data_IF_255148254020
#
_entry.id   IF_255148254020
#
_cell.length_a   1.000
_cell.length_b   1.000
_cell.length_c   1.000
_cell.angle_alpha   90.00
_cell.angle_beta   90.00
_cell.angle_gamma   90.00
#
_symmetry.space_group_name_H-M   'P 1'
#
loop_
_entity.id
_entity.type
_entity.pdbx_description
1 polymer ?
#
# COMPACT_ATOMS: atom_id res chain seq x y z
N UNK A 1 -10.36 38.18 -0.64
CA UNK A 1 -10.63 36.86 -0.31
C UNK A 1 -11.06 36.31 -1.90
N UNK A 2 -10.64 35.44 -2.55
CA UNK A 2 -11.06 35.10 -3.45
C UNK A 2 -12.54 34.24 -3.51
N UNK A 3 -13.53 33.85 -4.25
CA UNK A 3 -14.30 32.95 -4.49
C UNK A 3 -14.21 32.21 -3.50
N UNK A 4 -15.11 31.82 -2.52
CA UNK A 4 -15.09 29.84 -2.23
C UNK A 4 -14.99 28.76 -3.03
N UNK A 5 -13.73 27.37 -2.57
CA UNK A 5 -13.86 26.73 -3.23
C UNK A 5 -14.54 25.73 -3.20
N UNK A 6 -15.87 25.18 -4.39
CA UNK A 6 -16.91 24.51 -4.04
C UNK A 6 -16.24 22.95 -3.88
N UNK A 7 -16.34 21.84 -2.94
CA UNK A 7 -15.86 20.91 -2.71
C UNK A 7 -16.56 19.90 -2.85
N UNK A 8 -18.02 20.14 -3.07
CA UNK A 8 -19.54 19.35 -2.47
C UNK A 8 -19.18 17.99 -2.80
N UNK A 9 -18.87 17.55 -4.10
CA UNK A 9 -18.49 16.64 -4.92
C UNK A 9 -17.35 15.54 -4.85
N UNK A 10 -16.17 16.28 -3.98
CA UNK A 10 -15.34 15.62 -3.91
C UNK A 10 -15.63 14.53 -2.75
N UNK A 11 -15.58 13.38 -3.10
CA UNK A 11 -16.19 11.88 -2.30
C UNK A 11 -14.79 11.44 -2.59
N UNK A 12 -14.45 10.21 -1.89
CA UNK A 12 -13.84 9.03 -2.11
C UNK A 12 -14.31 8.32 -1.38
N UNK A 13 -14.42 7.15 -2.04
CA UNK A 13 -15.42 5.69 -1.00
C UNK A 13 -14.64 5.20 -0.42
N UNK A 14 -15.38 4.50 0.84
CA UNK A 14 -14.07 3.67 1.80
C UNK A 14 -14.32 2.20 1.49
N UNK A 15 -14.63 1.26 0.33
CA UNK A 15 -14.50 0.10 0.38
C UNK A 15 -12.93 -0.04 -0.71
N UNK A 16 -12.64 -0.93 -0.03
CA UNK A 16 -10.76 -1.56 -0.68
C UNK A 16 -10.37 -1.14 -1.75
N UNK A 17 -11.48 -1.62 -2.72
CA UNK A 17 -11.73 -1.20 -4.28
C UNK A 17 -11.61 0.31 -4.79
N UNK A 18 -12.49 1.40 -4.14
CA UNK A 18 -12.58 2.52 -4.05
C UNK A 18 -10.96 3.06 -3.73
N UNK A 19 -10.55 2.53 -3.10
CA UNK A 19 -9.42 3.11 -1.74
C UNK A 19 -8.15 2.88 -3.47
N UNK A 20 -8.25 1.77 -4.13
CA UNK A 20 -7.55 0.96 -4.66
C UNK A 20 -7.58 1.66 -5.96
N UNK A 21 -8.51 2.26 -6.53
CA UNK A 21 -9.06 3.18 -7.34
C UNK A 21 -8.52 4.23 -7.78
N UNK A 22 -8.21 5.13 -6.62
CA UNK A 22 -7.65 6.49 -5.83
C UNK A 22 -6.44 6.50 -5.99
N UNK A 23 -5.70 5.02 -5.68
CA UNK A 23 -4.07 5.04 -5.19
C UNK A 23 -3.09 5.21 -6.47
N UNK A 24 -4.08 4.67 -7.73
CA UNK A 24 -3.44 4.75 -9.08
C UNK A 24 -3.20 5.87 -9.37
N UNK A 25 -3.84 7.13 -8.79
CA UNK A 25 -4.00 8.21 -9.24
C UNK A 25 -2.86 9.07 -8.44
N UNK A 26 -1.74 8.28 -7.67
CA UNK A 26 -0.74 9.00 -6.74
C UNK A 26 0.49 8.35 -7.19
N UNK A 27 1.52 9.33 -7.85
CA UNK A 27 2.53 9.26 -8.57
C UNK A 27 3.50 8.10 -7.64
N UNK A 28 3.80 8.67 -5.99
CA UNK A 28 4.37 7.47 -5.26
C UNK A 28 4.11 7.80 -3.93
N UNK A 29 3.34 6.40 -3.76
CA UNK A 29 2.89 5.65 -2.70
C UNK A 29 4.04 4.34 -2.47
N UNK A 30 3.88 3.84 -1.23
CA UNK A 30 5.15 3.09 -0.52
C UNK A 30 4.83 1.97 -1.10
N UNK A 31 5.63 0.82 -1.07
CA UNK A 31 5.62 -0.42 -1.99
C UNK A 31 4.17 -1.18 -0.94
N UNK A 32 4.55 -0.71 0.13
CA UNK A 32 3.44 -1.86 1.34
C UNK A 32 2.37 -1.55 0.85
N UNK A 33 1.85 -0.38 0.24
CA UNK A 33 0.50 -0.13 -0.29
C UNK A 33 -0.76 -1.48 -0.67
N UNK A 34 0.14 -1.75 -1.49
CA UNK A 34 -0.79 -3.22 -2.17
C UNK A 34 -0.44 -4.17 -1.61
N UNK A 35 0.13 -4.34 -0.42
CA UNK A 35 0.18 -5.64 0.75
C UNK A 35 -0.81 -5.12 1.47
N UNK A 36 -1.06 -3.89 1.95
CA UNK A 36 -1.85 -3.46 3.31
C UNK A 36 -3.87 -3.52 2.43
N UNK A 37 -4.00 -3.36 1.09
CA UNK A 37 -5.25 -3.05 0.49
C UNK A 37 -5.29 -4.90 0.06
N UNK A 38 -4.53 -5.92 -0.40
CA UNK A 38 -5.04 -7.21 -0.48
C UNK A 38 -5.15 -7.74 1.23
N UNK A 39 -4.37 -7.48 2.05
CA UNK A 39 -4.68 -7.76 3.11
C UNK A 39 -5.92 -7.43 3.89
N UNK A 40 -6.79 -6.55 3.75
CA UNK A 40 -7.65 -5.97 3.53
C UNK A 40 -8.72 -6.39 2.79
N UNK A 41 -8.42 -6.62 1.70
CA UNK A 41 -9.73 -7.39 0.81
C UNK A 41 -9.77 -9.00 1.44
N UNK A 42 -9.19 -9.27 2.21
CA UNK A 42 -8.97 -10.83 2.25
C UNK A 42 -9.25 -10.61 4.34
N UNK A 43 -9.48 -9.50 4.99
CA UNK A 43 -9.54 -10.05 6.16
C UNK A 43 -10.91 -9.79 6.33
N UNK A 44 -11.33 -10.74 6.96
CA UNK A 44 -12.78 -11.07 7.44
C UNK A 44 -12.84 -10.31 9.02
N UNK A 45 -13.21 -9.12 9.45
CA UNK A 45 -13.46 -8.23 10.60
C UNK A 45 -14.52 -9.33 11.87
N UNK A 46 -14.14 -10.14 11.85
CA UNK A 46 -14.67 -11.38 12.78
C UNK A 46 -15.42 -10.75 14.34
N UNK A 47 -14.25 -10.03 14.81
CA UNK A 47 -14.64 -9.18 16.27
C UNK A 47 -13.52 -8.01 15.91
N UNK A 48 -14.53 -6.62 15.33
CA UNK A 48 -14.28 -5.47 15.61
C UNK A 48 -13.91 -4.98 16.70
N UNK A 49 -12.81 -4.19 16.98
CA UNK A 49 -12.52 -3.68 18.67
C UNK A 49 -12.70 -2.12 18.08
N UNK A 50 -13.47 -1.33 18.81
CA UNK A 50 -13.18 -0.10 19.21
C UNK A 50 -12.45 0.88 19.07
N UNK A 51 -12.41 1.40 17.56
CA UNK A 51 -11.21 2.62 17.58
C UNK A 51 -10.99 3.35 18.71
N UNK A 52 -9.63 3.75 19.09
CA UNK A 52 -9.38 4.54 20.40
C UNK A 52 -9.57 5.95 19.96
N UNK A 53 -10.33 6.91 20.84
CA UNK A 53 -10.42 8.19 21.13
C UNK A 53 -9.59 8.88 20.03
N UNK A 54 -8.45 8.78 20.31
CA UNK A 54 -7.05 9.68 19.44
C UNK A 54 -7.05 8.95 17.80
N UNK A 55 -7.33 8.30 17.58
CA UNK A 55 -7.75 8.07 16.16
C UNK A 55 -9.30 8.11 15.51
N UNK A 56 -10.15 7.99 16.29
CA UNK A 56 -11.33 9.22 15.94
C UNK A 56 -11.26 10.33 16.07
N UNK A 57 -10.50 10.87 16.74
CA UNK A 57 -9.85 12.20 16.64
C UNK A 57 -9.51 12.96 15.00
N UNK A 58 -8.22 11.85 15.18
CA UNK A 58 -7.63 12.48 14.01
C UNK A 58 -8.63 11.84 12.54
N UNK A 59 -9.44 10.69 12.42
CA UNK A 59 -10.57 10.81 11.67
C UNK A 59 -11.12 11.78 11.18
N UNK A 60 -11.90 12.37 12.72
CA UNK A 60 -12.66 13.63 12.43
C UNK A 60 -12.18 14.93 12.00
N UNK A 61 -11.14 14.94 12.30
CA UNK A 61 -10.11 16.17 11.89
C UNK A 61 -10.11 16.10 9.98
N UNK A 62 -9.64 14.68 9.63
CA UNK A 62 -8.97 14.52 8.50
C UNK A 62 -10.77 14.82 7.30
N UNK A 63 -11.95 14.09 8.01
CA UNK A 63 -13.16 14.39 7.30
C UNK A 63 -13.66 15.69 7.11
N UNK A 64 -13.40 16.55 8.42
CA UNK A 64 -13.89 18.21 8.38
C UNK A 64 -12.88 18.93 7.66
N UNK A 65 -12.33 18.34 6.84
CA UNK A 65 -11.68 19.20 5.85
C UNK A 65 -11.90 20.35 4.84
N UNK A 66 -11.53 21.51 4.76
CA UNK A 66 -12.46 22.42 4.30
C UNK A 66 -11.48 23.37 3.84
N UNK A 67 -11.19 24.22 2.43
CA UNK A 67 -9.93 24.90 2.18
C UNK A 67 -10.23 26.33 2.26
N UNK A 68 -12.23 26.25 2.78
CA UNK A 68 -12.34 27.85 2.65
C UNK A 68 -12.57 27.91 4.06
N UNK A 69 -11.96 27.40 5.13
CA UNK A 69 -11.77 27.77 6.75
C UNK A 69 -11.30 28.92 6.90
N UNK A 70 -12.08 30.00 7.76
CA UNK A 70 -11.42 31.06 7.64
C UNK A 70 -9.93 31.05 8.46
N UNK A 71 -9.81 29.98 9.53
CA UNK A 71 -8.66 29.40 10.57
C UNK A 71 -7.48 28.69 9.96
N UNK A 72 -7.67 28.60 8.71
CA UNK A 72 -6.66 28.06 8.18
C UNK A 72 -5.35 29.13 7.82
N UNK A 73 -4.25 29.11 8.44
CA UNK A 73 -3.05 30.29 7.88
C UNK A 73 -2.49 29.68 6.94
N UNK A 74 -2.32 30.74 5.99
CA UNK A 74 -1.01 30.77 4.96
C UNK A 74 -0.76 30.05 4.30
N UNK A 75 0.36 29.15 5.41
CA UNK A 75 1.16 27.92 4.94
C UNK A 75 0.42 26.73 4.42
N UNK A 76 -0.53 26.48 5.11
CA UNK A 76 -1.08 25.24 5.31
C UNK A 76 -2.25 25.45 3.73
N UNK A 77 -2.10 26.47 3.04
CA UNK A 77 -2.76 26.32 1.39
C UNK A 77 -1.93 25.74 0.57
N UNK A 78 -2.96 25.27 -0.43
CA UNK A 78 -2.42 25.36 -2.13
C UNK A 78 -1.82 23.77 -2.11
N UNK A 79 -0.57 23.91 -2.33
CA UNK A 79 -0.06 22.35 -2.56
C UNK A 79 -0.11 22.12 -0.63
N UNK A 80 0.54 22.77 0.04
CA UNK A 80 0.38 22.63 1.28
C UNK A 80 -0.84 22.50 2.25
N UNK A 81 -1.43 22.30 1.66
CA UNK A 81 -3.40 22.00 2.07
C UNK A 81 -3.13 20.42 2.38
N UNK A 82 -3.45 20.54 4.09
CA UNK A 82 -3.75 19.27 4.16
C UNK A 82 -2.37 18.84 5.79
N UNK A 83 -1.64 19.99 5.49
CA UNK A 83 -0.51 19.53 6.36
C UNK A 83 -1.49 19.85 8.37
N UNK A 84 -1.63 20.62 8.07
CA UNK A 84 -2.39 21.01 9.72
C UNK A 84 -3.31 19.73 9.62
N UNK A 85 -4.13 19.19 8.61
CA UNK A 85 -4.81 18.37 9.05
C UNK A 85 -4.37 17.00 9.63
N UNK A 86 -3.14 17.08 9.41
CA UNK A 86 -2.36 15.61 9.78
C UNK A 86 -1.38 15.89 11.15
N UNK A 87 -1.55 17.31 11.12
CA UNK A 87 -0.47 17.66 12.48
C UNK A 87 -1.03 18.25 13.54
N UNK A 88 -1.70 18.62 13.26
CA UNK A 88 -2.69 19.30 14.64
C UNK A 88 -2.14 19.32 15.71
N UNK A 89 -2.89 19.65 17.03
CA UNK A 89 -3.01 19.08 18.37
C UNK A 89 -2.50 18.18 19.03
N UNK A 90 -0.56 18.23 18.63
CA UNK A 90 -0.18 16.64 18.51
C UNK A 90 -0.49 15.66 18.16
N UNK A 91 -1.82 15.24 17.73
CA UNK A 91 -2.05 14.37 17.41
C UNK A 91 -1.76 13.87 16.01
N UNK A 92 -0.92 13.34 15.47
CA UNK A 92 -0.50 12.93 13.99
C UNK A 92 -0.88 11.68 13.70
N UNK A 93 -0.49 11.19 12.30
CA UNK A 93 -0.51 9.69 11.95
C UNK A 93 0.73 8.45 13.27
N UNK A 94 1.75 8.90 13.39
CA UNK A 94 2.43 8.22 13.91
C UNK A 94 2.00 8.32 16.00
N UNK A 95 1.59 9.31 16.36
CA UNK A 95 0.82 9.36 17.68
C UNK A 95 -0.45 8.53 17.78
N UNK A 96 -1.72 8.76 16.45
CA UNK A 96 -2.16 8.08 16.94
C UNK A 96 -2.38 6.80 16.48
N UNK A 97 -1.57 6.10 15.60
CA UNK A 97 -1.42 5.04 15.23
C UNK A 97 -0.61 4.00 15.85
N UNK A 98 -0.49 3.60 17.24
CA UNK A 98 0.57 3.48 17.37
C UNK A 98 0.24 1.68 17.59
N UNK A 99 -0.84 1.38 17.77
CA UNK A 99 -0.85 -0.49 17.71
C UNK A 99 -2.16 -0.44 16.63
N UNK A 100 -2.65 -1.89 15.95
CA UNK A 100 -3.88 -2.37 15.66
C UNK A 100 -4.87 -2.41 16.22
N UNK A 101 -4.92 -2.54 17.69
CA UNK A 101 -6.29 -2.58 18.33
C UNK A 101 -6.36 -0.87 18.31
N UNK A 102 -5.48 0.03 18.54
CA UNK A 102 -6.17 1.09 18.22
C UNK A 102 -7.24 2.01 16.86
N UNK A 103 -7.18 1.25 16.15
CA UNK A 103 -7.40 1.43 14.65
C UNK A 103 -8.87 0.65 14.70
N UNK A 104 -8.89 -0.97 15.53
CA UNK A 104 -9.97 -1.56 15.98
C UNK A 104 -10.39 -2.39 14.31
N UNK A 105 -10.25 -2.37 13.43
CA UNK A 105 -10.65 -2.64 12.79
C UNK A 105 -10.51 -2.28 11.08
N UNK A 106 -10.58 -3.12 10.02
CA UNK A 106 -10.48 -2.81 8.15
C UNK A 106 -11.25 -1.73 7.99
N UNK A 107 -12.84 -1.85 8.52
CA UNK A 107 -13.20 -0.97 7.90
C UNK A 107 -13.26 0.50 8.55
N UNK A 108 -12.69 0.22 9.95
CA UNK A 108 -12.12 2.04 10.00
C UNK A 108 -10.74 2.34 9.93
N UNK A 109 -9.92 1.43 8.94
CA UNK A 109 -8.62 1.78 8.23
C UNK A 109 -8.92 2.42 7.24
N UNK A 110 -10.21 1.83 6.55
CA UNK A 110 -10.47 2.32 5.34
C UNK A 110 -10.94 3.40 5.60
N UNK A 111 -11.99 3.90 6.34
CA UNK A 111 -12.52 5.31 6.54
C UNK A 111 -11.46 6.31 6.62
N UNK A 112 -10.11 5.97 7.68
CA UNK A 112 -9.24 6.64 7.59
C UNK A 112 -8.73 7.32 6.31
N UNK A 113 -8.05 6.28 5.27
CA UNK A 113 -7.48 6.59 4.31
C UNK A 113 -8.83 7.06 3.09
N UNK A 114 -9.80 6.67 3.32
CA UNK A 114 -10.81 7.83 2.45
C UNK A 114 -10.59 8.95 2.81
N UNK A 115 -10.88 9.08 4.11
CA UNK A 115 -10.68 10.82 4.66
C UNK A 115 -8.94 11.57 4.00
N UNK A 116 -8.74 10.87 4.25
CA UNK A 116 -6.82 11.27 3.87
C UNK A 116 -6.82 11.01 2.06
N UNK A 117 -6.72 10.62 1.56
CA UNK A 117 -7.10 10.73 -0.22
C UNK A 117 -8.13 11.78 -0.39
N UNK A 118 -9.27 11.89 0.54
CA UNK A 118 -10.24 13.18 -0.02
C UNK A 118 -9.96 14.20 0.02
N UNK A 119 -8.56 14.55 0.82
CA UNK A 119 -7.85 15.37 1.30
C UNK A 119 -6.57 15.84 0.14
N UNK A 120 -6.11 14.90 -0.62
CA UNK A 120 -5.51 14.89 -2.29
C UNK A 120 -6.13 15.65 -3.06
N UNK A 121 -7.20 14.81 -3.34
CA UNK A 121 -8.17 15.47 -4.35
C UNK A 121 -8.55 17.02 -3.92
N UNK A 122 -9.12 17.07 -2.63
CA UNK A 122 -9.16 18.85 -2.29
C UNK A 122 -8.15 19.84 -2.37
N UNK A 123 -7.03 19.36 -2.23
CA UNK A 123 -5.48 19.98 -2.54
C UNK A 123 -5.41 19.62 -3.84
N UNK A 124 -5.39 19.20 -4.81
CA UNK A 124 -5.44 19.01 -6.30
C UNK A 124 -6.45 20.27 -7.00
N UNK A 125 -7.61 19.78 -6.34
CA UNK A 125 -8.65 20.89 -6.54
C UNK A 125 -8.53 22.64 -6.43
N UNK A 126 -8.03 22.77 -5.20
CA UNK A 126 -7.19 24.11 -4.75
C UNK A 126 -6.65 24.80 -5.55
N UNK A 127 -5.53 24.07 -6.03
CA UNK A 127 -4.08 24.21 -6.59
C UNK A 127 -5.02 24.46 -8.38
N UNK A 128 -5.89 23.66 -8.60
CA UNK A 128 -5.69 23.99 -9.72
C UNK A 128 -7.18 25.65 -10.19
N UNK A 129 -8.30 25.20 -8.99
CA UNK A 129 -8.50 26.93 -9.08
C UNK A 129 -8.14 27.69 -8.81
N UNK A 130 -6.94 28.12 -8.50
CA UNK A 130 -6.18 29.09 -7.92
C UNK A 130 -4.67 29.43 -9.16
N UNK A 131 -4.83 28.16 -10.15
CA UNK A 131 -3.41 28.24 -11.66
C UNK A 131 -2.42 27.87 -10.41
N UNK A 132 -2.44 27.20 -9.49
CA UNK A 132 -0.96 26.95 -8.51
C UNK A 132 -0.73 25.68 -9.27
N UNK A 133 0.82 25.79 -9.59
CA UNK A 133 1.59 24.28 -9.65
C UNK A 133 0.49 22.79 -8.73
N UNK A 134 0.49 22.21 -9.25
CA UNK A 134 -0.44 20.85 -8.58
C UNK A 134 1.07 19.60 -8.03
N UNK A 135 1.86 19.99 -8.27
CA UNK A 135 3.54 19.23 -8.09
C UNK A 135 3.55 19.32 -6.82
N UNK A 136 4.27 18.53 -5.89
CA UNK A 136 4.80 18.05 -4.57
C UNK A 136 3.50 18.55 -3.38
N UNK A 137 2.29 18.11 -4.12
CA UNK A 137 1.08 18.37 -2.84
C UNK A 137 1.69 17.26 -1.18
N UNK A 138 1.95 17.92 -0.09
CA UNK A 138 2.37 17.76 0.72
C UNK A 138 1.12 16.35 1.98
N UNK A 139 0.14 16.41 0.92
CA UNK A 139 -1.00 15.47 1.39
C UNK A 139 -0.67 14.02 0.26
N UNK A 140 0.17 14.47 -0.38
CA UNK A 140 0.32 12.72 -1.04
C UNK A 140 2.15 12.05 -0.28
N UNK A 141 2.50 13.26 0.71
CA UNK A 141 3.53 12.35 1.63
C UNK A 141 3.06 12.29 2.61
N UNK A 142 1.57 12.46 3.38
CA UNK A 142 0.94 12.31 4.06
C UNK A 142 0.43 10.80 4.13
N UNK A 143 -0.28 10.48 2.76
CA UNK A 143 -1.00 9.69 2.24
C UNK A 143 0.01 8.30 2.14
N UNK A 144 1.62 8.60 1.98
CA UNK A 144 2.72 7.58 2.14
C UNK A 144 2.86 7.42 3.65
N UNK A 145 3.21 7.95 4.50
CA UNK A 145 2.76 7.95 6.05
C UNK A 145 1.88 7.10 6.38
N UNK A 146 0.42 7.12 5.90
CA UNK A 146 -0.26 6.41 6.58
C UNK A 146 -0.41 5.51 5.86
N UNK A 147 -0.12 4.90 4.83
CA UNK A 147 0.25 3.72 4.84
C UNK A 147 1.27 2.93 5.28
N UNK A 148 1.96 3.38 5.28
CA UNK A 148 3.72 2.93 5.95
C UNK A 148 3.37 2.19 7.44
N UNK A 149 2.80 3.48 8.08
CA UNK A 149 2.31 3.12 9.28
C UNK A 149 0.91 2.38 9.53
N UNK A 150 0.01 2.27 9.08
CA UNK A 150 -1.39 1.18 9.20
C UNK A 150 -0.31 -0.78 8.67
N UNK A 151 0.44 -0.51 7.47
CA UNK A 151 1.00 -1.34 7.28
C UNK A 151 2.02 -2.16 8.31
N UNK A 152 2.35 -1.20 9.21
CA UNK A 152 3.44 -1.85 10.24
C UNK A 152 2.55 -2.06 11.59
N UNK A 153 1.79 -1.71 11.95
CA UNK A 153 1.17 -2.05 13.03
C UNK A 153 0.45 -3.02 12.54
N UNK A 154 -1.05 -3.39 11.31
CA UNK A 154 -1.62 -4.21 10.67
C UNK A 154 -0.31 -5.75 10.72
N UNK A 155 0.73 -5.81 10.00
CA UNK A 155 1.46 -6.57 10.10
C UNK A 155 2.05 -7.17 11.65
N UNK A 156 2.24 -6.33 12.23
CA UNK A 156 2.18 -6.42 13.56
C UNK A 156 1.63 -7.32 14.69
N UNK A 157 0.86 -6.82 14.23
CA UNK A 157 -0.95 -8.31 14.70
C UNK A 157 -1.22 -9.03 14.21
N UNK A 158 -0.38 -9.27 12.60
CA UNK A 158 -1.44 -10.79 12.03
C UNK A 158 0.27 -11.31 11.36
N UNK A 159 1.50 -11.79 12.30
CA UNK A 159 2.40 -12.18 11.98
C UNK A 159 2.44 -13.18 11.08
N UNK A 160 1.48 -13.60 10.77
CA UNK A 160 0.99 -15.01 9.62
C UNK A 160 0.94 -14.47 8.33
N UNK A 161 0.77 -13.32 8.19
CA UNK A 161 0.16 -12.59 6.57
C UNK A 161 1.56 -11.95 6.06
N UNK A 162 3.04 -12.52 6.57
CA UNK A 162 4.07 -12.18 6.21
C UNK A 162 4.89 -13.34 5.99
N UNK A 163 4.37 -13.98 6.23
CA UNK A 163 5.36 -15.26 5.84
C UNK A 163 4.36 -15.77 4.81
N UNK A 164 4.68 -14.91 3.53
CA UNK A 164 4.23 -15.95 1.98
C UNK A 164 5.06 -17.15 1.81
N UNK A 165 4.70 -18.11 2.56
CA UNK A 165 4.92 -19.49 2.31
C UNK A 165 3.57 -20.00 2.83
N UNK A 166 2.15 -19.74 2.02
CA UNK A 166 0.87 -20.31 1.99
C UNK A 166 1.42 -22.40 2.04
N UNK A 167 0.63 -22.39 3.64
CA UNK A 167 0.58 -23.72 3.44
C UNK A 167 0.09 -24.90 2.62
N UNK A 168 -0.58 -23.85 1.61
CA UNK A 168 -1.07 -24.28 0.01
C UNK A 168 0.10 -23.98 -1.08
N UNK A 169 0.81 -23.37 -0.69
CA UNK A 169 2.28 -23.98 -1.87
C UNK A 169 3.51 -24.68 -0.97
N UNK A 170 2.85 -25.05 0.05
CA UNK A 170 4.06 -25.91 0.28
C UNK A 170 3.66 -27.63 0.33
N UNK A 171 2.03 -27.52 0.29
CA UNK A 171 1.21 -28.65 -0.17
C UNK A 171 1.49 -28.68 -1.56
N UNK A 172 1.45 -27.62 -2.53
CA UNK A 172 1.71 -27.37 -4.35
C UNK A 172 2.96 -27.59 -4.30
N UNK A 173 3.75 -27.06 -3.48
CA UNK A 173 5.33 -27.63 -3.89
C UNK A 173 5.60 -29.59 -3.45
N UNK A 174 5.03 -29.95 -2.78
CA UNK A 174 4.90 -31.22 -2.34
C UNK A 174 4.22 -32.00 -3.18
N UNK A 175 2.93 -31.59 -3.76
CA UNK A 175 2.89 -32.25 -4.74
C UNK A 175 3.20 -32.10 -5.95
N UNK A 176 3.67 -31.21 -6.14
CA UNK A 176 4.56 -31.10 -7.71
C UNK A 176 5.48 -31.77 -7.81
N UNK A 177 6.62 -31.78 -5.84
CA UNK A 177 7.56 -32.67 -6.11
C UNK A 177 7.37 -34.06 -6.01
N UNK A 178 5.82 -34.66 -5.83
CA UNK A 178 5.03 -35.88 -5.97
C UNK A 178 4.38 -36.18 -7.33
N UNK A 179 4.38 -35.04 -8.44
CA UNK A 179 4.50 -35.47 -9.68
C UNK A 179 5.63 -35.35 -9.87
N UNK A 180 6.33 -37.07 -9.91
CA UNK A 180 7.27 -38.07 -10.59
C UNK A 180 7.98 -37.11 -11.36
N UNK A 181 9.27 -37.16 -11.72
CA UNK A 181 9.76 -36.94 -11.95
C UNK A 181 9.99 -37.81 -13.58
N UNK A 182 9.53 -39.43 -12.95
CA UNK A 182 9.30 -40.48 -13.76
C UNK A 182 8.40 -40.31 -14.79
N UNK A 183 7.29 -39.71 -14.38
CA UNK A 183 5.93 -38.58 -15.59
C UNK A 183 6.53 -37.75 -16.28
N UNK A 184 6.98 -37.36 -15.99
CA UNK A 184 7.83 -36.05 -16.87
C UNK A 184 8.93 -36.15 -17.65
N UNK A 185 9.88 -37.32 -17.23
CA UNK A 185 10.42 -38.22 -18.16
C UNK A 185 10.18 -39.27 -19.43
N UNK A 186 9.15 -40.02 -19.00
CA UNK A 186 8.74 -40.70 -19.66
C UNK A 186 7.91 -39.72 -20.98
N UNK A 187 6.69 -38.66 -20.38
CA UNK A 187 6.48 -38.04 -21.32
C UNK A 187 7.38 -37.56 -22.71
N UNK A 188 8.69 -36.34 -21.94
CA UNK A 188 9.73 -35.99 -22.65
C UNK A 188 10.32 -37.18 -23.33
N UNK A 189 10.33 -38.04 -23.17
CA UNK A 189 11.10 -39.35 -23.99
C UNK A 189 9.95 -39.67 -25.19
N UNK A 190 8.95 -40.02 -24.61
CA UNK A 190 7.46 -39.46 -26.07
C UNK A 190 7.45 -39.04 -26.97
N UNK A 191 7.79 -37.84 -26.69
CA UNK A 191 7.68 -36.48 -27.50
C UNK A 191 9.11 -35.99 -27.59
N UNK A 192 10.02 -36.71 -27.63
CA UNK A 192 11.44 -36.41 -28.09
C UNK A 192 11.90 -35.58 -27.54
N UNK A 193 11.50 -34.68 -26.78
CA UNK A 193 12.34 -33.66 -26.10
C UNK A 193 13.77 -33.90 -25.53
N UNK A 194 14.66 -33.23 -25.68
CA UNK A 194 16.20 -33.62 -24.83
C UNK A 194 15.87 -33.24 -23.44
N UNK A 195 16.13 -34.16 -22.85
CA UNK A 195 16.26 -33.55 -20.87
C UNK A 195 17.86 -34.04 -21.04
N UNK A 196 18.03 -32.82 -20.28
CA UNK A 196 19.47 -31.97 -19.91
C UNK A 196 19.76 -33.09 -18.85
N UNK A 197 20.52 -33.66 -18.63
CA UNK A 197 21.15 -34.30 -17.43
C UNK A 197 22.51 -33.26 -16.39
N UNK A 198 22.43 -33.09 -15.47
CA UNK A 198 22.77 -32.21 -14.65
C UNK A 198 24.13 -32.53 -14.14
N UNK A 199 24.30 -33.99 -14.71
CA UNK A 199 26.01 -34.84 -14.42
C UNK A 199 27.23 -34.34 -15.35
N UNK A 200 26.87 -33.31 -16.69
CA UNK A 200 28.61 -32.68 -17.30
C UNK A 200 28.51 -31.80 -16.19
N UNK A 201 29.29 -32.49 -15.30
CA UNK A 201 30.42 -31.37 -14.59
C UNK A 201 31.35 -31.55 -15.72
N UNK A 202 31.79 -30.91 -16.56
CA UNK A 202 33.48 -30.65 -16.73
C UNK A 202 33.29 -29.22 -17.59
N UNK A 203 33.90 -28.20 -16.74
CA UNK A 203 34.94 -27.00 -17.26
C UNK A 203 36.23 -27.45 -17.74
N UNK A 204 35.85 -27.65 -18.74
CA UNK A 204 37.51 -27.83 -19.68
C UNK A 204 38.29 -26.00 -19.00
N UNK A 205 38.81 -26.88 -17.98
CA UNK A 205 40.38 -26.23 -18.38
C UNK A 205 41.31 -26.62 -19.10
N UNK A 206 42.13 -26.08 -19.73
CA UNK A 206 43.25 -26.20 -20.59
C UNK A 206 43.31 -25.82 -21.89
N UNK A 207 43.74 -24.43 -21.73
CA UNK A 207 44.63 -24.23 -22.72
C UNK A 207 46.16 -24.26 -22.41
N UNK A 208 46.99 -24.99 -23.30
CA UNK A 208 48.28 -24.70 -23.47
C UNK A 208 48.78 -26.28 -24.04
N UNK A 209 49.36 -26.60 -24.67
CA UNK A 209 50.39 -26.45 -25.90
C UNK A 209 50.48 -27.60 -27.08
N UNK A 210 50.44 -27.02 -28.14
CA UNK A 210 51.94 -27.58 -28.96
C UNK A 210 52.80 -26.65 -30.38
N UNK A 211 53.74 -26.69 -30.41
CA UNK A 211 54.28 -25.69 -31.75
C UNK A 211 54.97 -27.07 -31.87
N UNK A 212 54.92 -27.73 -34.14
CA UNK A 212 55.41 -28.08 -34.29
C UNK A 212 56.50 -28.18 -34.84
N UNK A 213 57.75 -29.27 -35.27
CA UNK A 213 59.26 -28.54 -35.40
C UNK A 213 59.19 -27.84 -36.62
#
# INVERSE_FOLDING_TARGET
MGDPIDISFIEVGNSVSDIRSETITIKSLPECTNLLLRAFEVEEDQNPIDPSDVVRQLLTRLQGADPNDPSLSPDNNNSNFGHWHFTAGSITISTALDRWESVGSVAFACQLIAAALRIVKIARHVCFNRNVARDNLISEVYIGILFEKLWKIWENSHPQSSTSTTPDQDILRKQLQTIRKDQLQAWAKEHSIPIVNENQKECNKDSKFYIPP
#
